data_IF_432801774973
#
_entry.id   IF_432801774973
#
_cell.length_a   1.000
_cell.length_b   1.000
_cell.length_c   1.000
_cell.angle_alpha   90.00
_cell.angle_beta   90.00
_cell.angle_gamma   90.00
#
_symmetry.space_group_name_H-M   'P 1'
#
loop_
_entity.id
_entity.type
_entity.pdbx_description
1 polymer ?
#
# COMPACT_ATOMS: atom_id res chain seq x y z
N UNK A 1 -43.31 -28.40 -17.56
CA UNK A 1 -42.87 -28.77 -16.33
C UNK A 1 -41.63 -30.05 -17.28
N UNK A 2 -40.32 -29.07 -17.13
CA UNK A 2 -38.76 -30.23 -16.78
C UNK A 2 -37.85 -29.42 -16.63
N UNK A 3 -37.24 -30.05 -15.04
CA UNK A 3 -35.99 -29.26 -14.41
C UNK A 3 -34.84 -30.24 -15.25
N UNK A 4 -33.48 -29.46 -15.28
CA UNK A 4 -32.22 -29.88 -14.93
C UNK A 4 -31.25 -29.16 -15.62
N UNK A 5 -30.32 -28.42 -14.93
CA UNK A 5 -29.14 -28.36 -13.97
C UNK A 5 -28.25 -28.04 -14.37
N UNK A 6 -27.38 -27.00 -15.11
CA UNK A 6 -25.59 -27.05 -15.45
C UNK A 6 -24.52 -26.05 -13.97
N UNK A 7 -24.23 -26.78 -13.22
CA UNK A 7 -23.11 -27.73 -13.34
C UNK A 7 -22.37 -26.35 -12.70
N UNK A 8 -22.09 -26.52 -11.20
CA UNK A 8 -21.10 -25.83 -9.92
C UNK A 8 -19.66 -26.58 -10.61
N UNK A 9 -18.87 -25.87 -11.59
CA UNK A 9 -17.61 -25.85 -12.12
C UNK A 9 -16.77 -25.25 -10.52
N UNK A 10 -16.54 -26.23 -10.07
CA UNK A 10 -15.69 -25.67 -8.64
C UNK A 10 -14.25 -25.93 -9.23
N UNK A 11 -13.57 -24.59 -9.89
CA UNK A 11 -12.14 -24.58 -10.79
C UNK A 11 -11.59 -24.51 -9.47
N UNK A 12 -10.81 -25.59 -9.28
CA UNK A 12 -9.66 -25.30 -7.91
C UNK A 12 -8.62 -24.79 -8.56
N UNK A 13 -8.74 -23.23 -8.11
CA UNK A 13 -7.47 -22.20 -8.76
C UNK A 13 -6.70 -22.59 -7.35
N UNK A 14 -5.04 -23.47 -7.89
CA UNK A 14 -4.18 -23.70 -7.52
C UNK A 14 -3.15 -22.53 -7.66
N UNK A 15 -3.20 -21.55 -6.58
CA UNK A 15 -2.64 -21.00 -6.29
C UNK A 15 -0.68 -21.03 -6.18
N UNK A 16 -0.02 -21.27 -7.11
CA UNK A 16 1.74 -21.72 -7.18
C UNK A 16 1.72 -20.43 -6.39
N UNK A 17 2.35 -20.85 -5.30
CA UNK A 17 3.21 -19.44 -4.56
C UNK A 17 4.60 -19.90 -4.99
N UNK A 18 5.42 -19.02 -6.13
CA UNK A 18 6.50 -18.99 -6.31
C UNK A 18 7.92 -18.75 -5.44
N UNK A 19 8.50 -19.79 -4.91
CA UNK A 19 9.16 -20.15 -3.71
C UNK A 19 10.63 -18.99 -3.51
N UNK A 20 10.52 -17.82 -4.01
CA UNK A 20 11.34 -17.16 -4.22
C UNK A 20 10.29 -15.88 -3.94
N UNK A 21 10.54 -15.00 -2.77
CA UNK A 21 9.48 -14.35 -2.31
C UNK A 21 10.12 -13.14 -3.35
N UNK A 22 11.50 -12.62 -3.95
CA UNK A 22 12.06 -11.72 -4.52
C UNK A 22 11.34 -11.58 -6.11
N UNK A 23 10.23 -12.48 -6.30
CA UNK A 23 10.20 -12.81 -7.79
C UNK A 23 8.55 -12.52 -7.93
N UNK A 24 7.84 -12.00 -7.19
CA UNK A 24 6.32 -11.60 -8.00
C UNK A 24 6.29 -10.35 -8.39
N UNK A 25 6.81 -10.87 -10.27
CA UNK A 25 6.56 -9.91 -11.39
C UNK A 25 5.06 -9.73 -11.89
N UNK A 26 4.31 -8.61 -11.03
CA UNK A 26 3.39 -8.20 -10.98
C UNK A 26 3.30 -7.40 -12.66
N UNK A 27 2.71 -7.57 -13.53
CA UNK A 27 2.56 -6.34 -14.81
C UNK A 27 1.62 -5.73 -15.25
N UNK A 28 0.40 -5.61 -13.48
CA UNK A 28 -0.39 -4.88 -14.01
C UNK A 28 -0.24 -3.14 -13.51
N UNK A 29 0.53 -2.31 -15.23
CA UNK A 29 0.41 -1.52 -14.93
C UNK A 29 -0.91 -0.39 -14.73
N UNK A 30 -1.05 -0.10 -13.21
CA UNK A 30 -1.44 1.24 -12.71
C UNK A 30 -1.14 0.80 -10.87
N UNK A 31 0.50 0.95 -11.56
CA UNK A 31 1.41 0.89 -10.06
C UNK A 31 1.31 2.07 -9.42
N UNK A 32 0.42 2.54 -8.29
CA UNK A 32 1.32 3.73 -7.68
C UNK A 32 0.71 3.01 -6.14
N UNK A 33 1.18 1.57 -6.05
CA UNK A 33 1.04 1.46 -4.53
C UNK A 33 1.15 -0.49 -4.32
N UNK A 34 1.27 -0.91 -3.07
CA UNK A 34 1.41 -1.89 -2.50
C UNK A 34 0.28 -2.82 -3.04
N UNK A 35 0.25 -3.90 -3.36
CA UNK A 35 -0.86 -4.91 -3.58
C UNK A 35 -1.51 -5.18 -2.88
N UNK A 36 -3.14 -4.76 -3.03
CA UNK A 36 -3.75 -5.45 -1.56
C UNK A 36 -4.36 -7.16 -1.22
N UNK A 37 -4.07 -7.82 -2.62
CA UNK A 37 -3.88 -9.10 -1.99
C UNK A 37 -2.65 -9.73 -2.50
N UNK A 38 -2.21 -9.02 -2.22
CA UNK A 38 -0.45 -9.78 -2.36
C UNK A 38 -0.46 -10.36 -0.84
N UNK A 39 0.37 -11.23 -0.67
CA UNK A 39 0.87 -12.30 0.38
C UNK A 39 2.33 -11.46 1.16
N UNK A 40 2.00 -11.07 2.10
CA UNK A 40 3.30 -10.24 2.50
C UNK A 40 3.16 -10.71 3.82
N UNK A 41 4.97 -11.59 3.74
CA UNK A 41 6.07 -11.69 4.90
C UNK A 41 6.45 -11.55 5.86
N UNK A 42 5.84 -11.38 7.30
CA UNK A 42 5.98 -10.70 8.14
C UNK A 42 7.48 -10.27 8.62
N UNK A 43 8.02 -11.15 8.40
CA UNK A 43 9.54 -12.25 8.75
C UNK A 43 10.54 -11.25 8.00
N UNK A 44 10.19 -11.29 6.81
CA UNK A 44 10.99 -10.24 5.69
C UNK A 44 10.42 -8.68 5.62
N UNK A 45 9.25 -8.52 6.09
CA UNK A 45 9.16 -7.16 6.85
C UNK A 45 9.81 -6.43 8.23
N UNK A 46 10.24 -7.53 8.84
CA UNK A 46 10.86 -7.31 10.31
C UNK A 46 12.25 -7.04 9.51
N UNK A 47 12.86 -7.71 8.77
CA UNK A 47 14.32 -7.49 8.40
C UNK A 47 14.69 -6.61 7.62
N UNK A 48 14.02 -6.12 6.42
CA UNK A 48 14.01 -4.81 6.21
C UNK A 48 13.92 -3.52 6.99
N UNK A 49 12.64 -3.72 8.12
CA UNK A 49 12.67 -2.36 8.88
C UNK A 49 13.40 -2.51 9.24
N UNK A 50 14.50 -3.48 10.44
CA UNK A 50 15.61 -3.33 11.08
C UNK A 50 16.68 -2.79 10.47
N UNK A 51 16.92 -3.05 9.38
CA UNK A 51 18.32 -2.68 8.06
C UNK A 51 18.07 -1.29 7.84
N UNK A 52 16.65 -0.76 7.33
CA UNK A 52 16.60 0.48 6.70
C UNK A 52 16.11 2.11 7.55
N UNK A 53 15.11 1.44 8.70
CA UNK A 53 14.05 2.26 9.02
C UNK A 53 14.32 2.17 10.64
N UNK A 54 14.67 1.13 11.32
CA UNK A 54 15.12 1.15 12.95
C UNK A 54 15.92 2.43 13.43
N UNK A 55 17.05 2.57 12.51
CA UNK A 55 18.01 3.39 13.31
C UNK A 55 16.99 4.94 13.53
N UNK A 56 16.51 5.02 12.23
CA UNK A 56 15.45 6.34 12.54
C UNK A 56 14.60 6.23 13.54
N UNK A 57 13.38 5.42 12.81
CA UNK A 57 11.91 4.93 13.43
C UNK A 57 11.86 4.64 14.96
N UNK A 58 13.19 3.84 15.10
CA UNK A 58 13.43 2.99 16.37
C UNK A 58 13.09 1.52 16.04
N UNK A 59 13.62 0.34 16.93
CA UNK A 59 12.64 -0.73 17.16
C UNK A 59 11.52 -0.81 16.74
N UNK A 60 10.38 -0.44 17.78
CA UNK A 60 9.28 -0.15 17.90
C UNK A 60 8.23 0.81 16.79
N UNK A 61 9.32 1.53 16.38
CA UNK A 61 8.29 2.36 15.10
C UNK A 61 8.04 3.82 16.19
N UNK A 62 8.61 4.02 17.19
CA UNK A 62 7.94 4.81 18.38
C UNK A 62 8.54 6.35 18.05
N UNK A 63 9.85 6.15 17.59
CA UNK A 63 11.00 7.66 17.73
C UNK A 63 10.38 8.52 16.39
N UNK A 64 10.73 9.65 16.41
CA UNK A 64 10.12 11.02 15.96
C UNK A 64 10.86 11.18 15.02
N UNK A 65 11.75 11.26 13.96
CA UNK A 65 12.58 11.58 13.09
C UNK A 65 12.21 13.40 12.85
N UNK A 66 13.01 14.30 12.74
CA UNK A 66 12.77 15.54 12.38
C UNK A 66 10.78 15.81 13.08
N UNK A 67 10.88 15.81 14.12
CA UNK A 67 9.55 15.90 14.55
C UNK A 67 8.47 15.67 14.04
N UNK A 68 8.50 14.23 13.14
CA UNK A 68 7.52 13.96 12.47
C UNK A 68 6.52 12.67 13.40
N UNK A 69 5.11 12.43 12.70
CA UNK A 69 4.44 11.09 13.36
C UNK A 69 5.38 10.30 13.81
N UNK A 70 5.54 9.02 14.83
CA UNK A 70 5.78 7.52 15.10
C UNK A 70 5.17 7.33 14.20
N UNK A 71 5.55 6.21 12.95
CA UNK A 71 5.20 5.26 12.62
C UNK A 71 4.00 4.29 12.95
N UNK A 72 3.92 4.29 14.60
CA UNK A 72 3.28 3.66 15.32
C UNK A 72 1.93 4.18 15.80
N UNK A 73 2.05 5.08 15.34
CA UNK A 73 0.47 5.96 15.28
C UNK A 73 0.04 5.98 14.24
N UNK A 74 0.41 6.02 13.06
CA UNK A 74 -0.18 5.73 11.64
C UNK A 74 -0.59 4.62 11.40
N UNK A 75 -1.55 4.68 10.34
CA UNK A 75 -2.46 3.94 9.84
C UNK A 75 -1.20 2.91 8.17
N UNK A 76 -1.74 1.63 7.98
CA UNK A 76 -0.83 1.23 6.90
C UNK A 76 -0.89 1.99 5.35
N UNK A 77 -1.87 2.77 5.59
CA UNK A 77 -2.80 3.90 4.48
C UNK A 77 -1.53 4.82 4.11
N UNK A 78 -1.73 5.47 5.30
CA UNK A 78 -0.59 6.72 5.45
C UNK A 78 0.59 6.87 5.41
N UNK A 79 1.02 5.08 6.38
CA UNK A 79 2.78 5.25 5.47
C UNK A 79 2.88 4.72 4.08
N UNK A 80 2.00 4.05 3.98
CA UNK A 80 1.99 3.87 1.83
C UNK A 80 2.05 5.30 1.63
N UNK A 81 0.93 5.77 1.64
CA UNK A 81 0.83 7.53 0.79
C UNK A 81 1.96 7.74 1.00
N UNK A 82 2.46 8.38 2.34
CA UNK A 82 3.14 9.04 2.82
C UNK A 82 4.97 8.59 1.77
N UNK A 83 5.13 7.12 1.56
CA UNK A 83 6.31 6.78 0.99
C UNK A 83 6.21 7.21 -0.45
N UNK A 84 4.83 7.02 -0.92
CA UNK A 84 4.57 7.72 -2.53
C UNK A 84 4.76 8.37 -2.89
N UNK A 85 4.00 9.72 -2.31
CA UNK A 85 4.14 10.79 -1.80
C UNK A 85 6.02 11.71 -1.87
N UNK A 86 6.86 10.88 -1.15
CA UNK A 86 8.23 10.70 -1.01
C UNK A 86 8.99 10.56 -2.91
N UNK A 87 8.26 9.71 -3.31
CA UNK A 87 8.41 8.93 -4.22
C UNK A 87 8.18 10.15 -5.34
N UNK A 88 6.69 10.66 -5.79
CA UNK A 88 6.35 11.49 -6.57
C UNK A 88 6.44 12.61 -6.74
N UNK A 89 6.36 13.26 -4.84
CA UNK A 89 6.25 14.67 -5.06
C UNK A 89 7.95 15.16 -4.39
N UNK A 90 8.56 16.09 -4.74
CA UNK A 90 9.55 16.91 -4.74
C UNK A 90 9.67 17.95 -3.71
N UNK A 91 8.26 18.01 -2.95
CA UNK A 91 8.07 18.88 -2.23
C UNK A 91 7.26 18.46 -0.44
N UNK A 92 7.05 17.71 -0.70
CA UNK A 92 6.97 16.33 0.45
C UNK A 92 7.58 16.30 1.93
N UNK A 93 7.33 16.10 2.69
CA UNK A 93 8.30 15.66 3.98
C UNK A 93 8.59 16.60 4.92
N UNK A 94 9.04 18.13 4.29
CA UNK A 94 9.65 19.07 5.20
C UNK A 94 10.90 18.70 5.13
N UNK A 95 11.25 18.83 6.67
CA UNK A 95 12.63 18.82 7.21
C UNK A 95 13.53 17.45 6.94
N UNK A 96 13.11 16.33 7.05
CA UNK A 96 13.27 15.23 6.68
C UNK A 96 13.05 14.64 5.61
N UNK A 97 12.78 15.43 4.69
CA UNK A 97 12.44 14.96 3.16
C UNK A 97 13.24 14.54 2.75
N UNK A 98 14.68 14.76 2.27
CA UNK A 98 15.55 14.58 1.75
C UNK A 98 16.30 13.34 2.08
N UNK A 99 16.12 12.66 3.40
CA UNK A 99 16.62 11.30 3.88
C UNK A 99 15.28 10.66 3.45
N UNK A 100 14.03 10.94 3.72
CA UNK A 100 12.96 10.09 3.17
C UNK A 100 12.78 9.64 2.04
N UNK A 101 13.42 10.52 1.12
CA UNK A 101 13.06 10.50 -0.25
C UNK A 101 14.06 9.58 -0.90
N UNK A 102 15.30 9.79 -0.56
CA UNK A 102 16.56 8.50 -0.21
C UNK A 102 15.66 7.22 -0.46
N UNK A 103 15.38 7.15 1.00
CA UNK A 103 14.67 5.76 1.48
C UNK A 103 14.08 5.28 0.73
N UNK A 104 12.65 6.02 0.82
CA UNK A 104 12.03 5.56 -0.47
C UNK A 104 11.67 5.39 -1.93
N UNK A 105 13.18 5.47 -2.65
CA UNK A 105 13.36 5.34 -3.69
C UNK A 105 14.22 3.52 -3.61
N UNK A 106 14.59 3.23 -2.79
CA UNK A 106 15.41 2.32 -2.57
C UNK A 106 14.57 1.02 -2.00
N UNK A 107 12.89 1.70 -1.29
CA UNK A 107 12.13 0.56 -1.22
C UNK A 107 11.48 0.32 -2.28
N UNK A 108 10.71 -1.37 -2.69
CA UNK A 108 10.10 -1.32 -3.47
C UNK A 108 8.50 -1.23 -2.93
N UNK A 109 7.20 -1.67 -3.98
CA UNK A 109 6.02 -1.42 -3.51
C UNK A 109 6.25 -2.91 -2.72
N UNK A 110 6.75 -4.03 -3.42
CA UNK A 110 6.84 -5.33 -2.71
C UNK A 110 7.22 -5.32 -1.47
N UNK A 111 8.51 -4.66 -0.70
CA UNK A 111 8.98 -4.44 -0.06
C UNK A 111 8.60 -3.58 1.65
N UNK A 112 7.70 -2.60 1.17
CA UNK A 112 6.54 -1.80 1.30
C UNK A 112 5.27 -2.69 1.95
N UNK A 113 5.24 -3.41 1.16
CA UNK A 113 3.93 -4.44 1.81
C UNK A 113 4.35 -5.17 2.57
N UNK A 114 5.88 -5.48 2.73
CA UNK A 114 6.44 -6.31 3.72
C UNK A 114 6.24 -6.12 5.20
N UNK A 115 7.02 -4.51 4.69
CA UNK A 115 7.47 -3.88 6.05
C UNK A 115 5.84 -3.45 6.36
N UNK A 116 5.14 -2.85 6.04
CA UNK A 116 3.20 -2.47 6.27
C UNK A 116 2.85 -3.93 7.23
N UNK A 117 3.13 -5.19 6.46
CA UNK A 117 2.48 -6.08 7.03
C UNK A 117 3.08 -6.26 8.62
N UNK A 118 4.89 -6.35 8.77
CA UNK A 118 5.19 -6.40 10.02
C UNK A 118 4.72 -5.38 10.92
N UNK A 119 4.70 -3.67 10.36
CA UNK A 119 4.05 -3.08 11.68
C UNK A 119 2.97 -3.02 12.28
N UNK A 120 2.34 -3.08 10.99
CA UNK A 120 0.50 -3.26 11.53
C UNK A 120 -0.21 -4.42 11.13
N UNK A 121 0.40 -5.63 11.12
CA UNK A 121 -0.14 -6.56 10.76
C UNK A 121 -0.60 -7.03 9.13
N UNK A 122 -0.77 -8.11 9.07
CA UNK A 122 -0.65 -9.35 7.92
C UNK A 122 -2.04 -8.31 7.21
N UNK A 123 -3.39 -8.22 8.11
CA UNK A 123 -4.38 -7.62 7.52
C UNK A 123 -4.58 -6.32 7.47
N UNK A 124 -3.24 -5.45 7.58
CA UNK A 124 -3.29 -4.29 7.42
C UNK A 124 -3.76 -3.36 5.71
N UNK A 125 -3.37 -4.46 5.10
CA UNK A 125 -3.40 -3.90 3.49
C UNK A 125 -4.65 -4.54 2.96
N UNK A 126 -5.60 -5.47 3.88
CA UNK A 126 -6.62 -5.94 3.79
C UNK A 126 -8.11 -5.02 3.88
N UNK A 127 -8.24 -4.33 2.34
CA UNK A 127 -9.34 -3.19 2.26
C UNK A 127 -9.82 -2.74 3.46
N UNK A 128 -9.65 -1.38 3.89
CA UNK A 128 -10.84 -0.48 3.61
C UNK A 128 -11.32 -0.10 2.03
N UNK A 129 -11.93 -1.11 1.63
CA UNK A 129 -12.86 -1.09 0.42
C UNK A 129 -13.91 -1.39 0.94
N UNK A 130 -14.79 0.06 1.95
CA UNK A 130 -15.73 0.31 1.80
C UNK A 130 -16.00 1.30 0.81
N UNK A 131 -16.24 0.62 -0.28
CA UNK A 131 -16.60 1.29 -1.56
C UNK A 131 -18.57 2.05 -1.18
N UNK A 132 -18.00 2.77 0.06
CA UNK A 132 -19.27 4.17 -0.22
C UNK A 132 -19.54 4.24 -1.35
N UNK A 133 -19.45 4.41 -2.94
CA UNK A 133 -19.83 5.22 -3.64
C UNK A 133 -20.68 6.87 -2.93
N UNK A 134 -19.98 7.66 -2.67
CA UNK A 134 -20.16 9.10 -2.32
C UNK A 134 -20.90 9.07 -3.72
N UNK A 135 -22.58 9.69 -4.53
CA UNK A 135 -22.74 10.60 -5.47
C UNK A 135 -21.42 11.95 -5.32
N UNK A 136 -21.08 11.77 -6.64
CA UNK A 136 -20.54 13.51 -7.04
C UNK A 136 -21.44 13.46 -7.34
N UNK A 137 -21.87 15.19 -6.84
CA UNK A 137 -22.76 16.20 -7.46
C UNK A 137 -22.10 16.49 -8.27
N UNK A 138 -22.13 16.46 -9.52
CA UNK A 138 -22.35 17.17 -10.46
C UNK A 138 -23.16 18.36 -10.93
N UNK A 139 -23.39 19.14 -10.01
CA UNK A 139 -24.37 20.54 -10.60
C UNK A 139 -23.03 21.16 -11.37
N UNK A 140 -23.28 20.79 -12.86
CA UNK A 140 -23.19 21.55 -14.11
C UNK A 140 -23.82 22.34 -14.33
N UNK A 141 -23.81 23.79 -13.28
CA UNK A 141 -24.34 24.76 -13.53
C UNK A 141 -24.07 25.27 -15.31
N UNK A 142 -24.53 25.15 -16.43
CA UNK A 142 -24.32 25.47 -17.58
C UNK A 142 -24.61 26.73 -17.79
N UNK A 143 -23.77 27.52 -17.78
CA UNK A 143 -24.11 29.51 -18.18
C UNK A 143 -24.31 29.18 -19.67
N UNK A 144 -25.65 29.61 -20.10
CA UNK A 144 -26.43 30.05 -20.93
C UNK A 144 -25.37 31.19 -21.41
N UNK A 145 -24.88 30.56 -22.86
CA UNK A 145 -24.34 32.05 -23.88
C UNK A 145 -24.70 31.45 -24.86
N UNK A 146 -25.68 31.89 -25.77
CA UNK A 146 -26.51 32.15 -26.65
C UNK A 146 -27.36 33.06 -26.57
N UNK A 147 -26.99 34.27 -27.59
CA UNK A 147 -27.55 35.91 -27.94
C UNK A 147 -27.53 35.27 -29.57
#
# INVERSE_FOLDING_TARGET
MAKKQANDRNEKVNVYVDEDPRRYKDNRILKFGVDRKGRYSVSLGKELYEKQCASCHGENADKRPFGSTPLKNMDAKDIEDSIISYRSDSSFGGSGKNVMQNQAKIVSNNDLGAILAYLKGKDALADQDTNENKPVSTETKQGSYLR
#
